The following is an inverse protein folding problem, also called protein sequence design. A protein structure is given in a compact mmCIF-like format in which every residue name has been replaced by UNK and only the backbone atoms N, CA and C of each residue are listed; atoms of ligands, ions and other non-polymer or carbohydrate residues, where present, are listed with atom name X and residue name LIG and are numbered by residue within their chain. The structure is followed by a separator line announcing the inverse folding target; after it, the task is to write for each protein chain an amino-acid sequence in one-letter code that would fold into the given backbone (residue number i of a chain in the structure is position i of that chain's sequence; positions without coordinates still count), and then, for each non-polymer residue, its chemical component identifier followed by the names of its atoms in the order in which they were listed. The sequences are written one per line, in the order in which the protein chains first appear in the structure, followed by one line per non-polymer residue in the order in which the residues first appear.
data_IF_459168995587
#
_entry.id   IF_459168995587
#
_cell.length_a   1.000
_cell.length_b   1.000
_cell.length_c   1.000
_cell.angle_alpha   90.00
_cell.angle_beta   90.00
_cell.angle_gamma   90.00
#
_symmetry.space_group_name_H-M   'P 1'
#
loop_
_entity.id
_entity.type
_entity.pdbx_description
1 polymer ?
#
# COMPACT_ATOMS: atom_id res chain seq x y z
N UNK A 1 -20.41 -5.77 -26.57
CA UNK A 1 -21.41 -5.35 -25.72
C UNK A 1 -20.69 -5.84 -24.16
N UNK A 2 -21.19 -4.72 -23.17
CA UNK A 2 -20.57 -5.07 -21.84
C UNK A 2 -21.63 -5.51 -20.82
N UNK A 3 -21.45 -6.57 -20.17
CA UNK A 3 -21.82 -7.06 -18.76
C UNK A 3 -21.64 -7.36 -17.67
N UNK A 4 -22.56 -6.69 -16.81
CA UNK A 4 -22.38 -6.75 -15.24
C UNK A 4 -21.52 -7.65 -14.40
N UNK A 5 -21.08 -8.13 -14.18
CA UNK A 5 -20.03 -9.28 -13.33
C UNK A 5 -21.03 -9.18 -12.03
N UNK A 6 -21.67 -10.23 -11.30
CA UNK A 6 -22.20 -10.56 -9.79
C UNK A 6 -21.27 -11.58 -9.42
N UNK A 7 -19.96 -11.22 -8.90
CA UNK A 7 -19.11 -12.10 -7.79
C UNK A 7 -19.82 -12.63 -6.46
N UNK A 8 -19.74 -13.55 -6.48
CA UNK A 8 -20.36 -13.86 -4.99
C UNK A 8 -19.13 -14.32 -4.08
N UNK A 9 -18.44 -13.61 -2.82
CA UNK A 9 -18.06 -13.49 -1.79
C UNK A 9 -17.54 -14.39 -1.10
N UNK A 10 -16.82 -14.91 -0.61
CA UNK A 10 -16.89 -16.02 0.39
C UNK A 10 -15.29 -15.53 1.25
N UNK A 11 -15.30 -15.35 2.20
CA UNK A 11 -14.27 -14.96 3.20
C UNK A 11 -14.24 -15.97 4.35
N UNK A 12 -12.30 -16.65 4.34
CA UNK A 12 -11.83 -18.00 4.35
C UNK A 12 -10.94 -17.48 5.89
N UNK A 13 -10.77 -18.46 6.37
CA UNK A 13 -9.59 -18.15 7.75
C UNK A 13 -10.18 -17.43 8.44
N UNK A 14 -11.06 -17.17 8.55
CA UNK A 14 -11.17 -16.83 9.99
C UNK A 14 -10.72 -16.59 11.11
N UNK A 15 -9.52 -15.70 11.87
CA UNK A 15 -9.12 -15.78 13.13
C UNK A 15 -9.65 -15.92 14.06
N UNK A 16 -10.99 -15.36 14.42
CA UNK A 16 -12.10 -14.79 15.03
C UNK A 16 -13.06 -15.39 15.53
N UNK A 17 -13.08 -16.46 14.60
CA UNK A 17 -14.43 -17.57 14.49
C UNK A 17 -15.60 -16.86 13.64
N UNK A 18 -16.33 -17.53 13.58
CA UNK A 18 -17.85 -16.86 12.90
C UNK A 18 -17.96 -15.66 12.64
N UNK A 19 -18.44 -15.28 11.35
CA UNK A 19 -19.26 -13.98 11.47
C UNK A 19 -20.23 -13.82 11.54
N UNK A 20 -21.14 -12.29 12.36
CA UNK A 20 -22.56 -12.60 12.58
C UNK A 20 -23.14 -12.60 11.27
N UNK A 21 -24.44 -13.68 11.71
CA UNK A 21 -25.61 -13.76 10.48
C UNK A 21 -25.77 -12.41 9.99
N UNK A 22 -25.91 -11.13 10.21
CA UNK A 22 -26.17 -10.37 9.45
C UNK A 22 -24.75 -8.65 9.22
N UNK A 23 -23.54 -9.52 8.86
CA UNK A 23 -22.71 -9.15 8.23
C UNK A 23 -23.04 -8.61 6.83
N UNK A 24 -22.95 -7.30 6.70
CA UNK A 24 -22.77 -7.09 5.32
C UNK A 24 -21.40 -6.97 4.49
N UNK A 25 -21.24 -7.38 3.45
CA UNK A 25 -20.18 -7.33 2.50
C UNK A 25 -20.82 -6.68 1.48
N UNK A 26 -19.47 -5.71 0.99
CA UNK A 26 -19.33 -4.82 -0.25
C UNK A 26 -17.67 -5.23 -1.06
N UNK A 27 -18.03 -4.78 -2.11
CA UNK A 27 -16.88 -5.26 -2.83
C UNK A 27 -16.62 -3.78 -3.35
N UNK A 28 -15.17 -3.65 -3.28
CA UNK A 28 -14.96 -1.97 -3.70
C UNK A 28 -13.99 -2.17 -4.92
N UNK A 29 -13.85 -1.37 -5.78
CA UNK A 29 -12.53 -1.40 -6.92
C UNK A 29 -11.72 -0.31 -6.33
N UNK A 30 -10.06 -0.39 -6.03
CA UNK A 30 -9.70 0.61 -6.01
C UNK A 30 -9.70 1.82 -7.01
N UNK A 31 -9.81 2.89 -6.77
CA UNK A 31 -9.72 4.03 -7.91
C UNK A 31 -8.26 3.73 -8.53
N UNK A 32 -8.05 4.61 -10.02
CA UNK A 32 -6.68 4.56 -10.48
C UNK A 32 -5.96 5.00 -10.14
N UNK A 33 -4.74 4.62 -9.88
CA UNK A 33 -3.37 4.84 -9.79
C UNK A 33 -2.80 5.97 -10.56
N UNK A 34 -3.34 6.62 -11.11
CA UNK A 34 -3.27 7.94 -12.53
C UNK A 34 -1.68 8.60 -12.28
N UNK A 35 -0.28 8.32 -12.74
CA UNK A 35 0.51 8.93 -12.55
C UNK A 35 1.99 8.38 -11.42
N UNK A 36 1.44 6.73 -11.19
CA UNK A 36 2.54 5.98 -10.30
C UNK A 36 3.84 5.99 -10.94
N UNK A 37 4.21 6.32 -12.40
CA UNK A 37 5.02 5.91 -13.06
C UNK A 37 6.12 6.99 -12.54
N UNK A 38 5.56 7.96 -12.63
CA UNK A 38 6.31 9.29 -12.54
C UNK A 38 6.73 9.36 -10.53
N UNK A 39 6.12 8.85 -9.93
CA UNK A 39 6.71 8.70 -8.49
C UNK A 39 7.61 7.49 -8.02
N UNK A 40 7.90 6.63 -9.04
CA UNK A 40 8.48 5.40 -9.55
C UNK A 40 9.84 5.77 -10.20
N UNK A 41 9.71 7.06 -11.21
CA UNK A 41 10.89 7.63 -11.88
C UNK A 41 11.98 8.28 -10.53
N UNK A 42 11.77 8.31 -9.46
CA UNK A 42 12.37 9.51 -8.88
C UNK A 42 12.82 8.42 -8.35
N UNK A 43 14.58 9.10 -8.20
CA UNK A 43 15.73 7.76 -7.43
C UNK A 43 15.84 7.74 -6.00
N UNK A 44 15.93 6.47 -5.36
CA UNK A 44 16.13 6.20 -4.08
C UNK A 44 16.77 7.11 -3.21
N UNK A 45 18.03 7.65 -3.61
CA UNK A 45 19.14 8.67 -2.83
C UNK A 45 18.42 10.03 -2.56
N UNK A 46 17.50 10.09 -3.78
CA UNK A 46 16.40 11.45 -3.54
C UNK A 46 15.67 11.69 -2.46
N UNK A 47 14.98 10.28 -2.47
CA UNK A 47 14.05 9.96 -0.97
C UNK A 47 15.12 9.78 -0.08
N UNK A 48 15.96 9.35 0.01
CA UNK A 48 17.02 8.94 1.34
C UNK A 48 18.14 10.47 1.64
N UNK A 49 17.94 11.68 0.52
CA UNK A 49 18.44 12.89 1.44
C UNK A 49 17.42 13.45 1.63
N UNK A 50 16.00 12.97 2.17
CA UNK A 50 14.91 13.59 2.55
C UNK A 50 14.77 13.07 3.74
N UNK A 51 15.60 12.04 4.52
CA UNK A 51 15.01 11.39 5.37
C UNK A 51 15.45 12.11 7.15
N UNK A 52 15.16 12.60 7.32
CA UNK A 52 14.92 12.91 9.03
C UNK A 52 14.54 12.89 9.99
N UNK A 53 15.21 11.33 10.67
CA UNK A 53 14.33 10.63 11.47
C UNK A 53 14.84 11.35 12.74
N UNK A 54 15.10 12.09 12.75
CA UNK A 54 15.48 12.96 14.45
C UNK A 54 15.14 14.54 14.44
N UNK A 55 14.36 14.89 12.97
CA UNK A 55 14.07 16.19 13.13
C UNK A 55 15.25 17.61 13.41
N UNK A 56 16.71 17.20 12.72
CA UNK A 56 17.48 17.73 12.92
C UNK A 56 17.39 19.38 12.60
N UNK A 57 16.60 19.35 11.08
CA UNK A 57 15.81 21.05 10.84
C UNK A 57 15.12 21.66 11.70
N UNK A 58 14.45 20.79 12.77
CA UNK A 58 13.49 21.51 13.85
C UNK A 58 12.41 22.12 13.03
N UNK A 59 11.98 21.71 12.06
CA UNK A 59 11.01 22.04 11.50
C UNK A 59 9.31 20.67 11.46
N UNK A 60 9.58 20.15 12.57
CA UNK A 60 8.35 18.91 13.28
C UNK A 60 8.30 17.82 12.44
N UNK A 61 9.08 17.44 11.77
CA UNK A 61 8.33 16.37 10.59
C UNK A 61 9.88 15.65 10.64
N UNK A 62 9.32 14.34 11.19
CA UNK A 62 10.76 13.44 11.36
C UNK A 62 10.26 12.37 10.47
N UNK A 63 10.92 12.08 9.46
CA UNK A 63 10.78 11.91 7.76
C UNK A 63 11.34 10.29 8.09
N UNK A 64 10.75 9.01 8.06
CA UNK A 64 11.66 7.88 7.98
C UNK A 64 10.94 7.39 6.79
N UNK A 65 12.09 6.97 5.84
CA UNK A 65 11.92 5.77 4.70
C UNK A 65 11.41 4.68 4.77
N UNK A 66 10.05 4.19 3.80
CA UNK A 66 9.79 2.73 4.24
C UNK A 66 10.56 1.78 3.55
N UNK A 67 10.77 1.07 4.07
CA UNK A 67 11.23 -1.17 3.86
C UNK A 67 10.31 -1.56 3.91
N UNK A 68 10.21 -2.53 2.59
CA UNK A 68 9.80 -3.26 2.20
C UNK A 68 10.26 -4.41 1.90
N UNK A 69 10.02 -6.01 1.97
CA UNK A 69 10.79 -7.04 1.44
C UNK A 69 9.71 -7.17 -0.20
N UNK A 70 10.72 -7.10 -1.31
CA UNK A 70 10.18 -7.20 -2.70
C UNK A 70 10.72 -9.10 -2.80
N UNK A 71 9.27 -9.52 -3.46
CA UNK A 71 9.58 -11.07 -3.52
C UNK A 71 9.93 -11.35 -5.01
N UNK A 72 9.83 -10.45 -5.71
CA UNK A 72 10.93 -10.85 -7.23
C UNK A 72 11.50 -10.60 -7.20
N UNK A 73 11.98 -9.25 -6.18
CA UNK A 73 13.91 -9.18 -6.32
C UNK A 73 14.46 -10.11 -5.10
N UNK A 74 13.75 -10.73 -4.56
CA UNK A 74 14.27 -11.40 -3.12
C UNK A 74 15.18 -10.62 -2.38
N UNK A 75 14.71 -9.73 -2.06
CA UNK A 75 15.41 -8.57 -1.26
C UNK A 75 14.70 -7.93 -0.65
N UNK A 76 14.72 -7.01 0.67
CA UNK A 76 14.64 -5.54 0.99
C UNK A 76 14.96 -4.63 -0.08
N UNK A 77 13.55 -3.48 -0.03
CA UNK A 77 13.97 -2.51 -1.39
C UNK A 77 13.29 -1.03 -0.25
N UNK A 78 12.89 -0.21 -1.38
CA UNK A 78 12.79 1.13 -0.11
C UNK A 78 10.97 0.73 -0.99
N UNK A 79 10.18 0.81 -0.07
CA UNK A 79 8.70 0.88 -0.08
C UNK A 79 8.21 2.64 -0.72
N UNK A 80 7.50 1.93 -2.04
CA UNK A 80 7.50 3.70 -2.51
C UNK A 80 6.12 3.87 -2.00
N UNK A 81 4.97 2.56 -2.30
CA UNK A 81 3.52 2.33 -2.56
C UNK A 81 3.32 1.53 -1.18
N UNK A 82 1.95 1.87 -0.68
CA UNK A 82 1.52 1.04 1.09
C UNK A 82 0.15 1.59 0.81
#
# INVERSE_FOLDING_TARGET
AVELRQPTLRITQLGYGPMHPETHISARIAPPMIGLGLLEAIADDAILANADPDDKNADGISGRPNWVWDDAQQKVVMGRFG
#
